data_IF_634631915025
#
_entry.id   IF_634631915025
#
_cell.length_a   1.000
_cell.length_b   1.000
_cell.length_c   1.000
_cell.angle_alpha   90.00
_cell.angle_beta   90.00
_cell.angle_gamma   90.00
#
_symmetry.space_group_name_H-M   'P 1'
#
loop_
_entity.id
_entity.type
_entity.pdbx_description
1 polymer ?
#
# COMPACT_ATOMS: atom_id res chain seq x y z
N UNK A 1 -2.77 2.80 31.42
CA UNK A 1 -1.65 3.94 31.25
C UNK A 1 -1.47 4.79 30.31
N UNK A 2 -1.05 6.20 30.27
CA UNK A 2 -0.69 6.81 28.95
C UNK A 2 0.40 5.97 28.24
N UNK A 3 0.45 6.00 27.21
CA UNK A 3 1.34 5.23 25.99
C UNK A 3 2.59 6.75 26.23
N UNK A 4 4.11 5.77 26.55
CA UNK A 4 5.43 6.62 26.47
C UNK A 4 5.30 7.46 25.10
N UNK A 5 5.74 8.33 25.84
CA UNK A 5 6.03 9.61 24.35
C UNK A 5 7.40 9.27 23.74
N UNK A 6 7.98 8.65 22.83
CA UNK A 6 9.00 8.57 22.17
C UNK A 6 9.73 9.97 21.99
N UNK A 7 10.52 9.99 22.82
CA UNK A 7 12.12 11.66 22.94
C UNK A 7 13.11 11.25 22.23
N UNK A 8 13.63 12.56 21.80
CA UNK A 8 15.05 12.51 21.45
C UNK A 8 16.03 11.61 22.74
N UNK A 9 15.31 11.84 23.87
CA UNK A 9 16.83 11.03 25.01
C UNK A 9 16.66 9.44 24.50
N UNK A 10 15.63 8.79 23.79
CA UNK A 10 15.04 7.52 23.50
C UNK A 10 15.97 6.93 22.34
N UNK A 11 15.77 8.16 21.07
CA UNK A 11 16.49 8.07 20.06
C UNK A 11 18.07 7.88 20.18
N UNK A 12 18.33 8.64 21.39
CA UNK A 12 20.02 9.12 21.69
C UNK A 12 20.52 7.65 22.82
N UNK A 13 19.60 7.01 23.12
CA UNK A 13 20.07 5.77 24.19
C UNK A 13 20.59 4.91 23.47
N UNK A 14 21.10 3.99 24.25
CA UNK A 14 21.54 2.79 23.24
C UNK A 14 20.85 1.67 23.20
N UNK A 15 20.27 1.49 22.40
CA UNK A 15 19.18 0.46 21.76
C UNK A 15 19.12 -0.92 22.75
N UNK A 16 19.86 -1.20 23.63
CA UNK A 16 20.02 -2.24 24.51
C UNK A 16 19.37 -1.97 25.90
N UNK A 17 19.20 -0.22 26.16
CA UNK A 17 18.10 -0.39 27.58
C UNK A 17 17.04 -0.94 27.67
N UNK A 18 16.94 -1.72 28.72
CA UNK A 18 15.10 -2.36 28.49
C UNK A 18 14.07 -1.55 28.29
N UNK A 19 14.34 -0.72 29.10
CA UNK A 19 13.48 0.92 29.13
C UNK A 19 12.78 1.16 27.90
N UNK A 20 14.02 1.56 27.03
CA UNK A 20 13.73 1.91 25.64
C UNK A 20 12.52 1.24 24.68
N UNK A 21 11.42 2.51 24.27
CA UNK A 21 10.61 1.55 23.75
C UNK A 21 10.71 1.40 22.14
N UNK A 22 12.10 1.79 21.67
CA UNK A 22 12.98 1.85 20.19
C UNK A 22 13.81 0.37 20.65
N UNK A 23 14.12 -0.32 21.37
CA UNK A 23 14.98 -1.70 21.43
C UNK A 23 14.79 -2.45 20.43
N UNK A 24 13.23 -2.29 19.98
CA UNK A 24 13.01 -3.64 18.89
C UNK A 24 12.10 -2.72 17.98
N UNK A 25 12.40 -2.93 16.69
CA UNK A 25 11.97 -2.30 15.56
C UNK A 25 11.90 -3.29 14.67
N UNK A 26 10.49 -4.33 14.41
CA UNK A 26 9.82 -4.58 13.34
C UNK A 26 9.77 -3.83 12.28
N UNK A 27 10.02 -4.23 10.26
CA UNK A 27 9.45 -3.58 9.39
C UNK A 27 8.88 -4.72 8.74
N UNK A 28 7.48 -4.40 8.30
CA UNK A 28 6.59 -5.45 7.51
C UNK A 28 6.47 -4.80 6.44
N UNK A 29 6.99 -5.42 5.16
CA UNK A 29 6.38 -4.73 3.42
C UNK A 29 5.64 -5.74 3.44
N UNK A 30 4.19 -5.08 2.32
CA UNK A 30 3.66 -5.76 1.87
C UNK A 30 3.88 -6.18 0.50
N UNK A 31 4.23 -7.17 0.01
CA UNK A 31 4.84 -6.91 -1.45
C UNK A 31 3.42 -6.81 -2.62
N UNK A 32 3.72 -5.81 -3.46
CA UNK A 32 2.64 -5.30 -4.59
C UNK A 32 1.26 -5.10 -3.85
N UNK A 33 1.73 -4.56 -2.62
CA UNK A 33 0.54 -4.09 -1.75
C UNK A 33 -1.23 -3.39 -2.88
N UNK A 34 -0.80 -2.44 -3.49
CA UNK A 34 -2.18 -2.00 -3.95
C UNK A 34 -2.28 -3.03 -5.23
N UNK A 35 -1.66 -3.63 -5.87
CA UNK A 35 -2.23 -4.90 -6.71
C UNK A 35 -2.59 -5.99 -6.03
N UNK A 36 -2.52 -6.70 -4.70
CA UNK A 36 -2.86 -7.31 -3.91
C UNK A 36 -4.45 -6.51 -3.18
N UNK A 37 -4.95 -5.89 -3.17
CA UNK A 37 -5.57 -4.88 -2.83
C UNK A 37 -6.31 -4.90 -3.91
N UNK A 38 -6.16 -4.61 -5.16
CA UNK A 38 -6.88 -4.64 -6.08
C UNK A 38 -7.81 -5.94 -7.00
N UNK A 39 -6.64 -7.09 -6.60
CA UNK A 39 -7.07 -8.36 -6.43
C UNK A 39 -7.79 -9.01 -5.81
N UNK A 40 -7.75 -7.83 -4.82
CA UNK A 40 -8.58 -9.10 -3.75
C UNK A 40 -10.62 -8.27 -4.19
N UNK A 41 -10.21 -6.86 -4.24
CA UNK A 41 -11.59 -6.45 -4.70
C UNK A 41 -12.09 -6.29 -5.51
N UNK A 42 -11.53 -7.13 -6.58
CA UNK A 42 -12.28 -7.67 -8.08
C UNK A 42 -12.15 -9.37 -8.18
N UNK A 43 -12.14 -9.83 -6.81
CA UNK A 43 -12.06 -11.25 -6.97
C UNK A 43 -11.20 -12.01 -7.92
N UNK A 44 -9.81 -11.64 -7.96
CA UNK A 44 -8.90 -11.86 -8.85
C UNK A 44 -8.09 -12.77 -8.04
N UNK A 45 -7.29 -13.89 -8.37
CA UNK A 45 -6.51 -14.87 -8.02
C UNK A 45 -5.19 -13.82 -8.26
N UNK A 46 -4.52 -13.11 -7.69
CA UNK A 46 -3.02 -12.70 -7.76
C UNK A 46 -2.00 -13.02 -7.96
N UNK A 47 -2.25 -14.68 -7.90
CA UNK A 47 -1.14 -15.75 -7.96
C UNK A 47 -1.12 -16.50 -9.76
N UNK A 48 -2.29 -16.05 -10.41
CA UNK A 48 -2.22 -16.47 -11.76
C UNK A 48 -2.62 -15.58 -12.33
N UNK A 49 -3.63 -14.19 -12.37
CA UNK A 49 -3.45 -13.18 -13.31
C UNK A 49 -2.54 -12.55 -13.29
N UNK A 50 -1.70 -11.54 -14.34
CA UNK A 50 -1.25 -10.47 -14.29
C UNK A 50 -2.15 -9.46 -14.48
N UNK A 51 -1.49 -8.82 -13.52
CA UNK A 51 -2.45 -7.03 -12.95
C UNK A 51 -1.44 -6.16 -12.71
N UNK A 52 -1.56 -4.94 -13.16
CA UNK A 52 -1.05 -3.60 -12.96
C UNK A 52 -1.71 -2.50 -12.67
N UNK A 53 -1.37 -1.61 -11.54
CA UNK A 53 -1.78 -0.77 -11.07
C UNK A 53 -1.58 0.45 -11.58
N UNK A 54 -3.00 1.29 -11.86
CA UNK A 54 -2.49 2.66 -12.60
C UNK A 54 -2.91 3.73 -11.83
N UNK A 55 -1.94 5.29 -11.44
CA UNK A 55 -2.64 6.19 -11.82
C UNK A 55 -2.09 7.21 -12.71
N UNK A 56 -3.00 7.37 -13.50
CA UNK A 56 -3.03 8.61 -14.73
C UNK A 56 -2.92 7.25 -15.81
N UNK A 57 -1.34 7.17 -16.11
CA UNK A 57 -0.89 6.81 -17.28
C UNK A 57 0.41 5.79 -16.35
N UNK A 58 0.63 6.32 -15.52
CA UNK A 58 1.94 5.21 -14.80
C UNK A 58 1.22 4.43 -14.23
N UNK A 59 2.51 3.00 -14.48
CA UNK A 59 2.09 2.07 -13.43
C UNK A 59 3.00 2.21 -12.27
N UNK A 60 2.23 2.43 -11.23
CA UNK A 60 2.59 2.15 -9.69
C UNK A 60 2.74 0.93 -8.54
N UNK A 61 2.08 0.04 -9.24
CA UNK A 61 2.21 -1.32 -8.61
C UNK A 61 1.80 -2.45 -9.99
N UNK A 62 2.89 -3.46 -9.60
CA UNK A 62 2.61 -4.46 -10.52
C UNK A 62 3.05 -6.14 -9.44
N UNK A 63 1.94 -6.78 -9.84
CA UNK A 63 2.09 -8.29 -9.06
C UNK A 63 3.12 -9.08 -9.90
N UNK A 64 3.93 -10.07 -8.95
CA UNK A 64 4.44 -11.04 -9.36
C UNK A 64 4.22 -12.20 -10.91
N UNK A 65 3.05 -11.89 -10.90
CA UNK A 65 2.49 -12.50 -12.26
C UNK A 65 3.10 -11.75 -13.60
N UNK A 66 2.75 -10.33 -13.52
CA UNK A 66 2.93 -9.47 -14.65
C UNK A 66 4.74 -9.61 -14.60
N UNK A 67 5.44 -9.26 -13.54
CA UNK A 67 6.84 -9.25 -13.17
C UNK A 67 7.53 -10.41 -13.92
N UNK A 68 6.81 -11.43 -13.81
CA UNK A 68 7.32 -12.29 -14.98
C UNK A 68 7.44 -12.45 -16.36
N UNK A 69 6.67 -11.29 -16.91
CA UNK A 69 6.73 -11.25 -18.45
C UNK A 69 7.97 -9.64 -18.60
N UNK A 70 8.59 -9.67 -17.58
CA UNK A 70 9.57 -7.99 -17.47
C UNK A 70 8.72 -6.57 -17.47
N UNK A 71 7.65 -6.23 -17.11
CA UNK A 71 6.51 -5.59 -16.89
C UNK A 71 7.32 -4.93 -15.41
N UNK A 72 7.49 -3.72 -15.40
CA UNK A 72 8.11 -2.85 -14.05
C UNK A 72 7.59 -1.39 -14.25
N UNK A 73 7.42 -0.89 -12.72
CA UNK A 73 7.04 0.32 -11.76
C UNK A 73 8.19 1.23 -13.19
N UNK A 74 9.20 1.02 -13.34
CA UNK A 74 10.00 2.17 -14.07
C UNK A 74 10.39 2.10 -15.12
N UNK A 75 10.61 1.05 -15.33
CA UNK A 75 11.28 0.68 -17.31
C UNK A 75 10.52 -0.12 -18.10
N UNK A 76 8.80 0.48 -18.20
CA UNK A 76 8.15 0.32 -18.72
C UNK A 76 6.97 1.27 -19.16
N UNK A 77 6.96 1.38 -20.02
CA UNK A 77 5.59 2.00 -20.78
C UNK A 77 3.86 1.52 -20.82
N UNK A 78 3.10 1.87 -20.87
CA UNK A 78 1.52 0.93 -20.55
C UNK A 78 1.55 0.06 -22.09
N UNK A 79 2.12 0.90 -23.01
CA UNK A 79 1.90 0.18 -24.54
C UNK A 79 2.96 -1.09 -24.68
N UNK A 80 4.48 -0.88 -23.79
CA UNK A 80 5.54 -1.86 -23.76
C UNK A 80 4.88 -3.16 -22.67
N UNK A 81 4.40 -2.45 -21.47
CA UNK A 81 3.70 -3.32 -20.93
C UNK A 81 2.57 -4.45 -21.14
N UNK A 82 1.82 -3.94 -22.53
CA UNK A 82 0.38 -4.45 -22.92
C UNK A 82 1.17 -5.51 -24.33
N UNK A 83 2.45 -4.69 -24.86
CA UNK A 83 2.65 -5.95 -25.81
C UNK A 83 3.45 -7.08 -25.31
N UNK A 84 3.92 -6.67 -23.68
CA UNK A 84 4.99 -7.89 -23.23
C UNK A 84 4.25 -8.74 -22.57
N UNK A 85 2.71 -8.47 -22.21
CA UNK A 85 1.78 -9.05 -21.28
C UNK A 85 0.59 -9.17 -21.98
N UNK A 86 0.13 -9.42 -23.06
CA UNK A 86 -1.43 -9.60 -23.63
C UNK A 86 -2.22 -9.26 -22.72
N UNK A 87 -2.45 -10.33 -22.04
CA UNK A 87 -3.62 -10.55 -20.77
C UNK A 87 -3.39 -9.73 -19.52
N UNK A 88 -2.44 -8.61 -19.70
CA UNK A 88 -2.69 -8.30 -18.49
C UNK A 88 -3.56 -7.44 -18.09
N UNK A 89 -4.07 -7.26 -17.19
CA UNK A 89 -5.15 -6.24 -16.39
C UNK A 89 -4.86 -5.34 -16.05
N UNK A 90 -5.43 -4.16 -15.98
CA UNK A 90 -4.87 -3.02 -16.01
C UNK A 90 -5.96 -2.35 -14.64
N UNK A 91 -5.77 -2.13 -13.95
CA UNK A 91 -6.48 -1.09 -12.87
C UNK A 91 -6.46 -0.04 -12.64
N UNK A 92 -7.37 1.04 -12.93
CA UNK A 92 -6.74 2.40 -12.28
C UNK A 92 -7.30 2.68 -10.95
N UNK A 93 -6.55 3.69 -10.25
CA UNK A 93 -7.32 3.99 -8.67
C UNK A 93 -8.26 4.52 -8.62
N UNK A 94 -9.17 4.35 -7.43
CA UNK A 94 -10.09 4.86 -7.53
C UNK A 94 -9.90 6.84 -7.74
N UNK A 95 -10.59 7.35 -8.17
CA UNK A 95 -10.71 8.79 -8.22
C UNK A 95 -11.85 9.26 -7.96
N UNK A 96 -12.14 11.03 -7.87
CA UNK A 96 -13.58 11.59 -7.87
C UNK A 96 -13.54 12.21 -8.99
N UNK A 97 -14.56 12.20 -9.71
CA UNK A 97 -15.36 12.96 -10.82
C UNK A 97 -16.00 14.23 -10.12
N UNK A 98 -16.57 15.45 -11.25
CA UNK A 98 -16.70 16.55 -11.61
C UNK A 98 -18.14 15.86 -10.49
N UNK A 99 -18.42 16.19 -9.27
CA UNK A 99 -19.39 16.66 -8.49
C UNK A 99 -19.53 14.76 -7.76
N UNK A 100 -18.67 13.99 -7.80
CA UNK A 100 -18.22 12.58 -7.19
C UNK A 100 -18.19 13.33 -5.63
N UNK A 101 -19.27 12.72 -4.92
CA UNK A 101 -19.33 12.79 -3.50
C UNK A 101 -18.69 11.45 -2.73
N UNK A 102 -18.14 10.72 -3.28
CA UNK A 102 -17.22 9.31 -2.83
C UNK A 102 -16.57 8.45 -4.07
N UNK A 103 -15.06 8.36 -3.96
CA UNK A 103 -14.29 8.21 -5.21
C UNK A 103 -14.97 6.66 -6.15
N UNK A 104 -14.74 6.86 -6.77
CA UNK A 104 -14.97 5.61 -8.01
C UNK A 104 -13.54 5.16 -8.77
N UNK A 105 -14.13 3.91 -9.44
CA UNK A 105 -13.27 3.26 -10.56
C UNK A 105 -13.66 3.78 -11.74
N UNK A 106 -12.98 4.62 -12.59
CA UNK A 106 -13.02 4.87 -13.65
C UNK A 106 -12.16 4.29 -14.39
N UNK A 107 -12.25 3.81 -16.29
CA UNK A 107 -11.71 3.30 -17.09
C UNK A 107 -10.37 4.34 -17.56
N UNK A 108 -10.75 5.49 -17.69
CA UNK A 108 -9.50 6.71 -18.09
C UNK A 108 -10.13 7.73 -17.62
N UNK A 109 -9.62 7.83 -16.23
CA UNK A 109 -10.02 9.47 -15.80
C UNK A 109 -9.63 10.25 -16.41
N UNK A 110 -9.78 11.71 -16.82
CA UNK A 110 -9.02 12.88 -17.13
C UNK A 110 -8.42 13.66 -15.65
N UNK A 111 -6.94 13.75 -15.87
CA UNK A 111 -6.07 14.09 -14.73
C UNK A 111 -6.50 15.51 -14.67
N UNK A 112 -7.19 16.50 -15.46
CA UNK A 112 -7.45 17.83 -15.61
C UNK A 112 -9.05 18.16 -14.96
N UNK A 113 -9.81 17.22 -14.40
CA UNK A 113 -11.08 16.77 -14.15
C UNK A 113 -11.58 15.73 -13.12
N UNK A 114 -10.20 14.84 -12.15
CA UNK A 114 -10.36 14.12 -11.77
C UNK A 114 -9.60 14.02 -10.37
N UNK A 115 -9.73 14.06 -9.58
CA UNK A 115 -8.62 13.90 -8.34
C UNK A 115 -8.69 12.27 -7.74
N UNK A 116 -7.42 11.74 -7.19
CA UNK A 116 -6.91 10.72 -6.87
C UNK A 116 -7.46 10.27 -5.34
N UNK A 117 -7.90 9.27 -5.06
CA UNK A 117 -8.34 8.65 -3.88
C UNK A 117 -6.94 7.25 -3.60
N UNK A 118 -6.75 7.57 -2.52
CA UNK A 118 -6.02 6.29 -2.35
C UNK A 118 -6.30 5.65 -0.66
N UNK A 119 -7.55 6.08 -0.59
CA UNK A 119 -8.81 5.84 0.70
C UNK A 119 -8.72 4.45 1.07
N UNK A 120 -9.21 3.62 -0.22
CA UNK A 120 -9.33 2.25 0.18
C UNK A 120 -8.00 1.61 0.16
N UNK A 121 -7.01 1.82 -0.13
CA UNK A 121 -5.96 1.73 0.37
C UNK A 121 -5.33 1.50 1.62
N UNK A 122 -5.26 2.64 2.34
CA UNK A 122 -5.41 3.17 3.51
C UNK A 122 -6.37 2.49 4.49
N UNK A 123 -7.45 2.02 3.73
CA UNK A 123 -8.67 1.03 4.99
C UNK A 123 -7.81 -0.33 4.52
N UNK A 124 -7.26 -0.77 3.80
CA UNK A 124 -6.61 -2.24 3.47
C UNK A 124 -5.37 -2.60 4.53
N UNK A 125 -4.98 -1.28 4.37
CA UNK A 125 -3.83 -1.53 5.05
C UNK A 125 -3.69 -0.85 6.69
N UNK A 126 -4.82 -0.33 7.06
CA UNK A 126 -5.12 -0.46 8.87
C UNK A 126 -5.68 -1.45 8.96
N UNK A 127 -6.54 -2.47 8.17
CA UNK A 127 -6.83 -4.11 8.73
C UNK A 127 -5.65 -4.65 8.73
N UNK A 128 -4.78 -4.59 8.25
CA UNK A 128 -3.43 -5.00 8.38
C UNK A 128 -2.85 -5.20 9.18
N UNK A 129 -2.77 -3.81 9.77
CA UNK A 129 -2.26 -3.02 11.05
C UNK A 129 -2.94 -3.70 12.43
N UNK A 130 -4.39 -3.56 12.04
CA UNK A 130 -5.23 -4.14 13.32
C UNK A 130 -4.98 -5.98 13.63
N UNK A 131 -4.61 -6.42 12.31
CA UNK A 131 -4.05 -8.00 12.66
C UNK A 131 -2.94 -7.83 13.57
N UNK A 132 -1.71 -7.01 13.16
CA UNK A 132 -0.74 -6.80 13.99
C UNK A 132 -0.98 -7.13 15.39
N UNK A 133 -1.62 -5.43 15.70
CA UNK A 133 -1.63 -5.11 16.96
C UNK A 133 -2.24 -6.57 17.86
N UNK A 134 -2.95 -6.89 17.43
CA UNK A 134 -3.89 -8.08 18.01
C UNK A 134 -2.75 -9.06 18.65
N UNK A 135 -2.02 -9.29 17.13
CA UNK A 135 -1.01 -10.39 17.46
C UNK A 135 0.15 -10.64 18.45
N UNK A 136 0.65 -9.13 18.07
CA UNK A 136 1.86 -9.00 18.78
C UNK A 136 1.66 -8.57 20.41
N UNK A 137 0.41 -7.85 20.40
CA UNK A 137 0.04 -6.97 21.61
C UNK A 137 -0.44 -7.64 22.80
N UNK A 138 -0.76 -9.31 22.12
CA UNK A 138 -0.95 -9.97 23.55
C UNK A 138 -0.39 -10.05 24.96
N UNK A 139 0.53 -9.90 24.76
CA UNK A 139 1.18 -9.94 25.85
C UNK A 139 1.90 -8.46 26.39
N UNK A 140 1.51 -8.13 26.98
CA UNK A 140 2.02 -6.86 28.05
C UNK A 140 3.04 -5.83 27.51
N UNK A 141 2.82 -5.05 26.45
CA UNK A 141 3.67 -3.86 25.53
C UNK A 141 2.67 -2.51 25.68
N UNK A 142 1.95 -1.72 26.61
CA UNK A 142 1.23 -0.47 25.62
C UNK A 142 1.72 0.15 25.26
N UNK A 143 1.55 -0.38 24.14
CA UNK A 143 2.08 0.17 22.63
C UNK A 143 1.82 1.98 22.89
N UNK A 144 2.26 2.82 22.69
CA UNK A 144 1.64 3.93 22.15
C UNK A 144 1.51 4.06 20.61
N UNK A 145 0.24 4.86 20.77
CA UNK A 145 0.19 5.37 18.94
C UNK A 145 0.98 5.52 17.92
N UNK A 146 1.46 4.55 17.43
CA UNK A 146 2.31 4.54 16.48
C UNK A 146 1.60 5.66 15.39
N UNK A 147 2.12 6.20 14.80
CA UNK A 147 1.92 7.19 13.92
C UNK A 147 2.23 6.55 12.60
N UNK A 148 1.16 6.18 11.81
CA UNK A 148 1.70 5.31 10.55
C UNK A 148 0.81 6.65 9.54
N UNK A 149 2.63 7.38 9.66
CA UNK A 149 2.90 7.86 8.45
C UNK A 149 3.19 6.88 7.06
N UNK A 150 1.73 6.17 6.39
CA UNK A 150 2.22 6.02 4.84
C UNK A 150 2.89 6.90 4.53
N UNK A 151 4.18 6.83 4.08
CA UNK A 151 4.59 7.40 3.08
C UNK A 151 4.30 7.09 1.63
N UNK A 152 4.02 8.16 0.94
CA UNK A 152 3.00 8.15 -0.33
C UNK A 152 4.66 8.11 -1.06
N UNK A 153 5.08 6.34 -1.60
CA UNK A 153 5.90 6.59 -2.67
C UNK A 153 5.49 6.83 -3.99
#
# INVERSE_FOLDING_TARGET
MPCPRVTYRHLLSTSYEPENPLRVIAHCDVDAAYAQFEASRLGIDSRSIPLVVLQWKQIIAVNYVARKFGVSRFNCTLEEAKQRCPDLRLVHVASYGPGDKLPKYYEDPDPSTHKISLDMYRRESKKIMDIFQRQLCHDRVPYGHANYELESI
#
